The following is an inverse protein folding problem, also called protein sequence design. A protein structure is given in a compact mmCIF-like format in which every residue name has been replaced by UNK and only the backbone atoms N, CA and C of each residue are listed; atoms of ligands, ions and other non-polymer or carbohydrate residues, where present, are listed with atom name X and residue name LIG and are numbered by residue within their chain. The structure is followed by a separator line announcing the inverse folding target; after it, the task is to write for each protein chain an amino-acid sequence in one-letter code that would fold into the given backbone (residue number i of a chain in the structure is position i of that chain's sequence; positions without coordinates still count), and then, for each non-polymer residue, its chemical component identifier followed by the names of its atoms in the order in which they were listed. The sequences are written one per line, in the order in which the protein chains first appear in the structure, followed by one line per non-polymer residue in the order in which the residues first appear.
data_IF_513515006967
#
_entry.id   IF_513515006967
#
_cell.length_a   1.000
_cell.length_b   1.000
_cell.length_c   1.000
_cell.angle_alpha   90.00
_cell.angle_beta   90.00
_cell.angle_gamma   90.00
#
_symmetry.space_group_name_H-M   'P 1'
#
loop_
_entity.id
_entity.type
_entity.pdbx_description
1 polymer ?
#
# COMPACT_ATOMS: atom_id res chain seq x y z
N UNK A 1 15.93 -12.39 12.42
CA UNK A 1 15.92 -14.05 12.37
C UNK A 1 15.46 -14.33 10.81
N UNK A 2 16.28 -14.99 10.41
CA UNK A 2 15.93 -15.87 8.95
C UNK A 2 15.26 -16.71 9.27
N UNK A 3 14.05 -17.32 8.39
CA UNK A 3 13.18 -18.25 8.46
C UNK A 3 14.24 -19.97 7.98
N UNK A 4 13.52 -21.00 8.75
CA UNK A 4 14.30 -22.39 8.25
C UNK A 4 13.47 -22.59 6.83
N UNK A 5 14.09 -23.34 6.46
CA UNK A 5 13.80 -23.94 4.89
C UNK A 5 12.45 -25.02 5.02
N UNK A 6 12.53 -25.35 5.83
CA UNK A 6 10.86 -26.00 6.29
C UNK A 6 10.14 -24.95 6.55
N UNK A 7 10.33 -23.94 7.32
CA UNK A 7 9.34 -23.04 7.56
C UNK A 7 8.71 -22.42 5.85
N UNK A 8 9.67 -21.76 5.66
CA UNK A 8 9.88 -21.00 4.31
C UNK A 8 9.26 -22.17 3.05
N UNK A 9 9.72 -23.65 3.42
CA UNK A 9 8.34 -24.37 2.51
C UNK A 9 7.16 -24.32 2.92
N UNK A 10 7.05 -24.53 4.05
CA UNK A 10 5.57 -24.51 4.95
C UNK A 10 4.68 -23.55 4.28
N UNK A 11 5.56 -22.06 4.00
CA UNK A 11 4.51 -20.92 4.24
C UNK A 11 4.58 -20.38 2.22
N UNK A 12 5.20 -21.11 1.65
CA UNK A 12 5.04 -21.12 -0.02
C UNK A 12 3.92 -21.76 -0.03
N UNK A 13 4.19 -23.05 0.48
CA UNK A 13 2.66 -23.98 0.56
C UNK A 13 0.95 -23.45 1.16
N UNK A 14 1.13 -23.00 2.06
CA UNK A 14 -0.01 -22.19 2.80
C UNK A 14 -0.08 -21.23 1.27
N UNK A 15 0.35 -20.08 0.80
CA UNK A 15 0.21 -19.21 -0.31
C UNK A 15 -0.53 -19.64 -1.44
N UNK A 16 -0.18 -21.10 -1.66
CA UNK A 16 -0.06 -21.93 -2.85
C UNK A 16 -1.87 -22.52 -2.58
N UNK A 17 -1.79 -22.86 -1.35
CA UNK A 17 -2.83 -23.57 -1.34
C UNK A 17 -4.48 -22.26 -1.15
N UNK A 18 -3.64 -21.35 -0.47
CA UNK A 18 -4.33 -20.33 -0.04
C UNK A 18 -5.53 -20.06 -1.51
N UNK A 19 -4.08 -19.44 -2.32
CA UNK A 19 -4.40 -18.69 -3.90
C UNK A 19 -5.48 -19.68 -4.57
N UNK A 20 -5.04 -20.55 -4.98
CA UNK A 20 -5.84 -21.49 -5.52
C UNK A 20 -7.49 -21.77 -5.15
N UNK A 21 -7.74 -21.39 -3.72
CA UNK A 21 -8.61 -21.39 -3.21
C UNK A 21 -9.68 -20.00 -3.02
N UNK A 22 -8.79 -19.05 -2.88
CA UNK A 22 -9.51 -17.65 -3.08
C UNK A 22 -9.28 -16.93 -4.64
N UNK A 23 -8.52 -17.07 -5.66
CA UNK A 23 -7.97 -16.15 -6.72
C UNK A 23 -8.80 -15.79 -7.38
N UNK A 24 -10.16 -16.70 -7.31
CA UNK A 24 -11.11 -15.76 -7.81
C UNK A 24 -11.58 -15.08 -7.62
N UNK A 25 -11.65 -15.05 -6.16
CA UNK A 25 -12.00 -13.78 -5.36
C UNK A 25 -11.75 -12.43 -5.32
N UNK A 26 -10.24 -12.86 -5.35
CA UNK A 26 -8.91 -11.66 -5.39
C UNK A 26 -8.65 -11.28 -6.77
N UNK A 27 -9.00 -11.82 -7.81
CA UNK A 27 -9.04 -11.43 -8.92
C UNK A 27 -9.81 -9.63 -9.27
N UNK A 28 -10.94 -10.11 -9.11
CA UNK A 28 -11.21 -8.99 -9.65
C UNK A 28 -11.53 -7.65 -8.77
N UNK A 29 -10.82 -7.70 -7.53
CA UNK A 29 -9.90 -6.33 -6.81
C UNK A 29 -9.03 -6.06 -7.33
N UNK A 30 -7.85 -7.00 -8.22
CA UNK A 30 -6.80 -6.24 -8.37
C UNK A 30 -6.86 -5.40 -9.52
N UNK A 31 -7.46 -5.56 -10.44
CA UNK A 31 -7.89 -4.24 -11.29
C UNK A 31 -8.22 -3.06 -10.77
N UNK A 32 -9.08 -3.00 -9.62
CA UNK A 32 -9.46 -1.89 -8.89
C UNK A 32 -8.26 -1.23 -7.71
N UNK A 33 -7.46 -2.72 -7.26
CA UNK A 33 -5.99 -2.07 -6.45
C UNK A 33 -4.97 -1.26 -7.44
N UNK A 34 -4.69 -1.86 -8.72
CA UNK A 34 -4.32 -1.59 -9.76
C UNK A 34 -4.36 -0.04 -10.01
N UNK A 35 -5.56 0.25 -9.99
CA UNK A 35 -5.98 2.10 -10.19
C UNK A 35 -5.40 2.76 -9.18
N UNK A 36 -5.85 1.94 -7.75
CA UNK A 36 -5.39 3.46 -6.80
C UNK A 36 -3.90 2.79 -6.44
N UNK A 37 -3.25 1.75 -6.92
CA UNK A 37 -1.91 2.00 -6.59
C UNK A 37 -1.44 3.21 -7.49
N UNK A 38 -1.16 3.07 -8.80
CA UNK A 38 -0.91 4.40 -9.35
C UNK A 38 -1.51 5.96 -9.17
N UNK A 39 -2.65 6.00 -8.32
CA UNK A 39 -2.90 7.11 -7.98
C UNK A 39 -1.71 7.31 -6.74
N UNK A 40 -1.58 6.18 -6.02
CA UNK A 40 -0.63 6.64 -4.37
C UNK A 40 0.95 6.59 -5.45
N UNK A 41 1.05 6.35 -6.26
CA UNK A 41 2.49 6.09 -7.19
C UNK A 41 2.83 7.71 -7.24
N UNK A 42 1.54 8.40 -8.05
CA UNK A 42 1.71 9.86 -8.38
C UNK A 42 2.17 10.31 -6.90
N UNK A 43 0.80 9.98 -5.77
CA UNK A 43 1.00 11.24 -4.20
C UNK A 43 2.81 11.34 -3.92
N UNK A 44 3.10 9.53 -4.13
CA UNK A 44 4.39 9.51 -3.73
C UNK A 44 5.26 10.19 -4.53
N UNK A 45 5.49 10.04 -5.54
CA UNK A 45 5.97 11.09 -5.91
C UNK A 45 6.29 12.65 -6.08
N UNK A 46 5.03 12.81 -5.67
CA UNK A 46 4.40 14.25 -5.52
C UNK A 46 5.06 15.39 -4.10
N UNK A 47 5.09 13.62 -3.48
CA UNK A 47 5.82 14.09 -1.79
C UNK A 47 7.10 14.00 -1.98
N UNK A 48 8.08 13.20 -2.84
CA UNK A 48 9.07 13.37 -2.92
C UNK A 48 10.17 14.50 -3.89
N UNK A 49 8.99 14.84 -5.02
CA UNK A 49 9.47 15.38 -6.01
C UNK A 49 8.29 16.80 -6.44
N UNK A 50 9.02 17.71 -6.89
CA UNK A 50 8.36 19.28 -7.05
C UNK A 50 8.65 19.49 -8.53
N UNK A 51 7.59 20.29 -9.19
CA UNK A 51 7.67 20.92 -10.44
C UNK A 51 7.63 22.40 -9.57
N UNK A 52 9.35 23.13 -10.34
CA UNK A 52 9.26 24.57 -10.19
C UNK A 52 9.70 25.28 -11.32
N UNK A 53 9.34 25.49 -11.90
CA UNK A 53 9.49 26.77 -13.21
C UNK A 53 9.66 25.49 -14.26
N UNK A 54 8.65 24.46 -13.93
CA UNK A 54 8.80 23.22 -15.10
C UNK A 54 9.73 22.73 -15.55
N UNK A 55 10.80 22.68 -13.96
CA UNK A 55 11.81 21.46 -13.14
C UNK A 55 11.48 20.59 -12.53
N UNK A 56 11.18 19.42 -12.30
CA UNK A 56 11.35 18.68 -11.25
C UNK A 56 12.43 18.70 -10.41
N UNK A 57 12.35 19.02 -9.19
CA UNK A 57 13.23 18.88 -8.28
C UNK A 57 13.03 18.10 -6.82
N UNK A 58 13.74 18.34 -6.00
CA UNK A 58 13.48 17.20 -5.15
C UNK A 58 12.42 18.26 -4.20
N UNK A 59 11.97 18.07 -3.50
CA UNK A 59 10.80 19.07 -2.50
C UNK A 59 11.50 18.49 -1.04
N UNK A 60 12.19 20.20 -1.21
CA UNK A 60 12.94 20.37 0.31
C UNK A 60 11.30 20.86 1.80
N UNK A 61 10.66 20.18 1.58
CA UNK A 61 9.24 20.51 2.08
C UNK A 61 9.41 21.81 2.80
N UNK A 62 9.93 22.93 2.19
CA UNK A 62 9.77 24.31 2.65
C UNK A 62 8.56 25.56 1.98
N UNK A 63 7.54 24.25 1.34
CA UNK A 63 6.51 24.79 0.98
C UNK A 63 5.22 24.35 1.89
N UNK A 64 4.54 24.55 2.96
CA UNK A 64 3.34 23.75 3.96
C UNK A 64 2.53 23.39 3.30
N UNK A 65 1.95 24.81 2.20
CA UNK A 65 0.39 24.24 1.50
C UNK A 65 0.57 23.44 0.52
N UNK A 66 2.06 22.67 0.15
CA UNK A 66 2.14 22.34 -1.03
C UNK A 66 2.17 20.82 0.09
N UNK A 67 2.98 20.41 0.80
CA UNK A 67 2.90 19.35 1.64
C UNK A 67 1.58 18.68 1.99
N UNK A 68 0.83 19.65 2.36
CA UNK A 68 -0.88 19.65 3.25
C UNK A 68 -1.33 19.30 2.11
N UNK A 69 -1.21 19.95 0.93
CA UNK A 69 -2.07 19.18 -0.22
C UNK A 69 -1.96 17.44 -0.68
N UNK A 70 -0.90 17.29 -0.74
CA UNK A 70 -0.20 16.26 -0.83
C UNK A 70 -0.64 15.35 0.25
N UNK A 71 -0.66 15.61 0.85
CA UNK A 71 -0.92 14.59 2.33
C UNK A 71 -2.63 14.26 2.51
N UNK A 72 -3.15 15.40 1.68
CA UNK A 72 -4.68 15.48 2.29
C UNK A 72 -5.24 14.87 0.75
N UNK A 73 -4.54 14.15 -0.42
CA UNK A 73 -4.59 13.05 -1.78
C UNK A 73 -4.18 12.15 -0.88
N UNK A 74 -3.51 11.20 0.13
CA UNK A 74 -3.51 10.27 0.37
C UNK A 74 -5.08 9.87 1.09
N UNK A 75 -5.55 10.79 1.90
CA UNK A 75 -6.63 10.50 2.63
C UNK A 75 -8.03 10.26 1.78
N UNK A 76 -8.35 11.28 0.72
CA UNK A 76 -9.18 11.59 -0.06
C UNK A 76 -9.42 10.71 -1.48
N UNK A 77 -8.12 10.28 -1.58
CA UNK A 77 -7.91 9.45 -3.49
C UNK A 77 -7.42 8.42 -3.42
N UNK A 78 -6.77 8.06 -1.98
CA UNK A 78 -6.40 7.00 -1.99
C UNK A 78 -7.16 5.91 -0.70
N UNK A 79 -6.94 6.84 0.30
CA UNK A 79 -7.56 6.12 1.73
C UNK A 79 -9.09 5.62 1.24
N UNK A 80 -9.72 6.33 1.15
CA UNK A 80 -11.29 6.25 0.36
C UNK A 80 -11.46 5.46 -0.14
N UNK A 81 -10.66 5.35 -1.18
CA UNK A 81 -10.74 4.23 -2.54
C UNK A 81 -10.41 2.74 -1.96
N UNK A 82 -9.01 2.05 -1.09
CA UNK A 82 -8.80 1.21 -0.79
C UNK A 82 -9.56 0.73 0.22
N UNK A 83 -10.69 1.54 0.92
CA UNK A 83 -11.07 0.88 2.26
C UNK A 83 -12.07 -0.20 1.93
N UNK A 84 -12.74 0.07 0.66
CA UNK A 84 -13.86 -0.71 0.10
C UNK A 84 -13.01 -2.35 -0.27
N UNK A 85 -11.51 -1.80 -0.56
CA UNK A 85 -11.13 -3.29 -1.67
C UNK A 85 -10.58 -3.93 -0.49
N UNK A 86 -9.95 -3.49 0.71
CA UNK A 86 -9.58 -4.43 1.51
C UNK A 86 -10.80 -4.97 2.07
N UNK A 87 -12.07 -4.43 2.73
CA UNK A 87 -13.23 -5.31 2.90
C UNK A 87 -13.56 -6.13 2.28
N UNK A 88 -13.60 -5.79 1.05
CA UNK A 88 -14.00 -7.05 -0.24
C UNK A 88 -12.93 -8.54 -0.18
N UNK A 89 -11.70 -8.05 -0.09
CA UNK A 89 -10.77 -9.23 -0.37
C UNK A 89 -10.63 -10.38 1.10
N UNK A 90 -10.82 -9.28 2.30
CA UNK A 90 -11.26 -9.65 3.65
C UNK A 90 -12.68 -10.47 3.76
N UNK A 91 -13.52 -10.74 3.30
CA UNK A 91 -14.46 -11.94 3.05
C UNK A 91 -14.14 -12.98 2.69
N UNK A 92 -12.71 -13.44 2.07
CA UNK A 92 -12.15 -14.68 1.42
C UNK A 92 -10.52 -14.95 2.56
N UNK A 93 -10.21 -13.98 3.21
CA UNK A 93 -9.24 -13.97 3.62
C UNK A 93 -9.40 -12.98 4.98
N UNK A 94 -9.67 -13.23 6.09
CA UNK A 94 -10.25 -12.24 7.12
C UNK A 94 -8.73 -11.79 7.45
N UNK A 95 -7.84 -12.41 7.05
CA UNK A 95 -6.10 -11.36 7.40
C UNK A 95 -5.41 -10.51 7.18
N UNK A 96 -6.49 -10.54 6.18
CA UNK A 96 -6.25 -8.89 5.37
C UNK A 96 -6.34 -7.98 5.89
N UNK A 97 -7.78 -8.15 6.81
CA UNK A 97 -7.92 -6.78 7.58
C UNK A 97 -6.93 -6.13 8.35
N UNK A 98 -6.44 -6.78 8.91
CA UNK A 98 -4.87 -6.23 9.78
C UNK A 98 -3.96 -5.19 8.63
N UNK A 99 -4.35 -4.69 7.52
CA UNK A 99 -3.79 -3.98 6.81
C UNK A 99 -4.37 -2.50 6.44
N UNK A 100 -5.68 -3.17 6.79
CA UNK A 100 -6.42 -1.92 7.07
C UNK A 100 -6.35 -0.96 8.19
N UNK A 101 -6.18 -1.48 9.34
CA UNK A 101 -5.94 -1.01 10.93
C UNK A 101 -4.70 -0.43 10.67
N UNK A 102 -3.32 -1.30 9.94
CA UNK A 102 -2.10 -0.14 9.62
C UNK A 102 -2.00 0.72 9.02
N UNK A 103 -3.15 0.80 7.78
CA UNK A 103 -2.89 1.82 7.14
C UNK A 103 -3.73 3.32 7.65
N UNK A 104 -4.93 2.97 8.46
CA UNK A 104 -5.13 3.98 9.19
C UNK A 104 -4.93 4.63 10.22
N UNK A 105 -3.92 3.91 10.56
CA UNK A 105 -2.85 4.13 11.99
C UNK A 105 -1.98 5.07 11.52
N UNK A 106 -1.09 4.83 10.21
CA UNK A 106 -0.32 5.46 9.59
C UNK A 106 -1.00 6.55 8.94
N UNK A 107 -2.39 6.93 8.83
CA UNK A 107 -2.76 7.88 8.31
C UNK A 107 -2.83 8.94 9.23
N UNK A 108 -3.37 8.23 10.29
CA UNK A 108 -3.98 9.38 11.57
C UNK A 108 -2.46 9.53 12.12
N UNK A 109 -1.04 8.82 12.60
CA UNK A 109 0.10 9.64 12.63
C UNK A 109 0.61 11.09 11.24
N UNK A 110 0.17 10.56 10.13
CA UNK A 110 0.26 11.68 9.25
C UNK A 110 -0.50 12.70 10.07
N UNK A 111 -1.41 12.81 9.98
CA UNK A 111 -2.54 14.22 10.59
C UNK A 111 -2.43 14.49 11.87
N UNK A 112 -1.38 13.88 12.46
CA UNK A 112 -1.00 14.33 13.90
C UNK A 112 0.57 14.90 13.23
N UNK A 113 0.87 15.11 12.08
CA UNK A 113 2.24 15.51 11.80
C UNK A 113 3.54 14.96 11.69
N UNK A 114 3.16 13.55 11.97
CA UNK A 114 4.67 12.45 12.00
C UNK A 114 4.99 12.27 10.04
N UNK A 115 5.13 13.05 9.36
CA UNK A 115 5.57 13.07 7.79
C UNK A 115 6.42 11.60 7.73
N UNK A 116 7.10 11.81 8.27
CA UNK A 116 7.64 10.24 8.07
C UNK A 116 7.17 8.75 8.12
N UNK A 117 5.68 8.74 8.31
CA UNK A 117 4.58 7.57 8.05
C UNK A 117 4.10 7.76 6.68
N UNK A 118 4.41 8.81 6.26
CA UNK A 118 4.03 8.63 4.66
C UNK A 118 5.03 7.73 3.75
N UNK A 119 6.21 7.78 4.00
CA UNK A 119 7.23 6.75 2.97
C UNK A 119 8.46 6.59 3.70
N UNK A 120 8.46 6.55 4.69
CA UNK A 120 10.12 6.07 5.77
C UNK A 120 10.13 4.49 5.49
N UNK A 121 11.21 4.07 4.95
CA UNK A 121 11.17 2.93 4.84
C UNK A 121 11.71 1.79 5.29
N UNK A 122 12.21 2.21 6.77
CA UNK A 122 12.28 1.42 8.03
C UNK A 122 10.93 1.91 9.13
N UNK A 123 10.46 2.08 9.06
CA UNK A 123 8.89 2.56 9.63
C UNK A 123 7.75 1.87 8.92
N UNK A 124 6.68 1.62 10.00
CA UNK A 124 5.50 1.28 9.49
C UNK A 124 4.53 2.16 8.51
N UNK A 125 5.66 2.51 7.94
CA UNK A 125 4.65 4.12 6.95
C UNK A 125 3.68 3.37 5.72
N UNK A 126 2.75 4.04 5.77
CA UNK A 126 1.68 4.47 4.50
C UNK A 126 1.74 3.43 3.80
N UNK A 127 3.44 4.12 3.12
CA UNK A 127 3.75 3.17 1.93
C UNK A 127 4.53 2.16 1.96
N UNK A 128 4.79 1.56 2.90
CA UNK A 128 5.72 0.22 3.61
C UNK A 128 4.08 -0.66 3.82
N UNK A 129 3.68 -0.33 4.43
CA UNK A 129 2.23 -1.43 4.62
C UNK A 129 1.59 -1.29 3.20
N UNK A 130 1.48 -0.42 2.52
CA UNK A 130 0.90 -0.48 1.15
C UNK A 130 1.41 -1.43 0.03
N UNK A 131 2.87 -1.42 -0.03
CA UNK A 131 3.44 -2.52 -0.36
C UNK A 131 3.58 -4.04 -0.36
N UNK A 132 3.59 -4.14 1.22
CA UNK A 132 3.41 -5.43 1.68
C UNK A 132 1.70 -5.90 1.66
N UNK A 133 1.11 -4.96 1.21
CA UNK A 133 -0.76 -5.74 0.97
C UNK A 133 -0.69 -5.56 -0.79
N UNK A 134 0.21 -5.15 -1.22
CA UNK A 134 0.27 -5.19 -2.93
C UNK A 134 0.97 -6.61 -2.99
N UNK A 135 2.34 -6.99 -2.52
CA UNK A 135 2.87 -8.15 -2.11
C UNK A 135 1.92 -9.15 -2.04
N UNK A 136 1.10 -9.25 -0.95
CA UNK A 136 0.53 -10.60 -0.85
C UNK A 136 -1.06 -10.72 -1.40
N UNK A 137 -1.78 -9.57 -1.89
CA UNK A 137 -2.63 -9.38 -3.08
C UNK A 137 -2.05 -10.48 -4.54
N UNK A 138 -0.87 -10.10 -4.47
CA UNK A 138 -0.12 -10.73 -5.97
C UNK A 138 -0.47 -11.89 -5.51
N UNK A 139 0.72 -12.59 -4.87
CA UNK A 139 0.64 -14.03 -3.92
C UNK A 139 -0.63 -14.84 -4.04
N UNK A 140 -1.69 -13.66 -3.10
CA UNK A 140 -3.03 -14.55 -3.54
C UNK A 140 -3.85 -14.68 -4.54
N UNK A 141 -3.75 -13.77 -5.69
CA UNK A 141 -4.17 -14.10 -7.21
C UNK A 141 -3.93 -15.11 -7.58
N UNK A 142 -2.53 -15.38 -7.57
CA UNK A 142 -1.73 -15.98 -8.49
C UNK A 142 -1.16 -15.71 -9.16
N UNK A 143 -0.94 -14.55 -9.32
CA UNK A 143 -0.08 -13.32 -10.18
C UNK A 143 1.18 -13.61 -9.76
N UNK A 144 2.20 -13.46 -10.77
CA UNK A 144 3.84 -12.81 -10.59
C UNK A 144 4.08 -11.61 -10.78
N UNK A 145 4.65 -10.94 -10.40
CA UNK A 145 5.21 -9.85 -10.04
C UNK A 145 5.31 -9.48 -11.26
N UNK A 146 4.87 -8.27 -11.89
CA UNK A 146 5.79 -7.65 -13.07
C UNK A 146 6.19 -6.21 -12.70
N UNK A 147 7.44 -5.65 -12.99
CA UNK A 147 7.47 -4.43 -12.79
C UNK A 147 7.19 -3.49 -14.04
#
# INVERSE_FOLDING_TARGET
MRPTQALSERMGRWYEETAARIKDDIEPQMEAFHAVNDTFKGIVTDWQMRDVDGVQMINDHSDPDYDATVMKRIETDVHTAITPIIAEVAKSEERLLRYQTRLETALRKIGEGDTEMIAHPMKDSYHTVWFELHEELIRLSGRVRSE
#
